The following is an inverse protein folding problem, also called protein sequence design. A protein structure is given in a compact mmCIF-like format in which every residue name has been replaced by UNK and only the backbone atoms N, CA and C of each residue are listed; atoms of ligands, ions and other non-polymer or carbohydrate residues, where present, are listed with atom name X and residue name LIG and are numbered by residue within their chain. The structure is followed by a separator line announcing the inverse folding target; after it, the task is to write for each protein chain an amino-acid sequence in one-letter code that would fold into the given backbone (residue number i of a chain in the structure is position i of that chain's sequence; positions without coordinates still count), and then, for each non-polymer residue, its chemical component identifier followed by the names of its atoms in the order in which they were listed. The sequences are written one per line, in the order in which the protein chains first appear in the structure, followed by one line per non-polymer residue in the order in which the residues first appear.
data_IF_171598916826
#
_entry.id   IF_171598916826
#
_cell.length_a   1.000
_cell.length_b   1.000
_cell.length_c   1.000
_cell.angle_alpha   90.00
_cell.angle_beta   90.00
_cell.angle_gamma   90.00
#
_symmetry.space_group_name_H-M   'P 1'
#
loop_
_entity.id
_entity.type
_entity.pdbx_description
1 polymer ?
#
# COMPACT_ATOMS: atom_id res chain seq x y z
N UNK A 1 8.07 -42.06 46.34
CA UNK A 1 8.43 -42.31 45.10
C UNK A 1 7.44 -41.07 44.72
N UNK A 2 8.06 -39.80 44.12
CA UNK A 2 7.06 -38.90 44.01
C UNK A 2 6.19 -39.20 43.01
N UNK A 3 4.93 -38.67 42.87
CA UNK A 3 4.10 -38.60 41.59
C UNK A 3 4.27 -38.01 40.57
N UNK A 4 5.03 -37.96 39.39
CA UNK A 4 5.09 -37.57 38.58
C UNK A 4 3.84 -36.41 37.93
N UNK A 5 3.29 -35.16 37.72
CA UNK A 5 2.72 -34.31 37.52
C UNK A 5 1.93 -34.51 36.30
N UNK A 6 0.81 -34.44 36.13
CA UNK A 6 -0.43 -34.42 34.81
C UNK A 6 -0.49 -33.30 34.60
N UNK A 7 0.56 -32.11 34.26
CA UNK A 7 0.03 -30.76 34.17
C UNK A 7 0.99 -30.15 32.97
N UNK A 8 1.95 -30.50 32.46
CA UNK A 8 2.86 -29.77 31.63
C UNK A 8 2.90 -30.49 30.51
N UNK A 9 2.52 -31.82 29.69
CA UNK A 9 1.94 -32.95 28.62
C UNK A 9 1.00 -32.12 27.65
N UNK A 10 0.06 -31.75 28.45
CA UNK A 10 -1.28 -31.33 27.55
C UNK A 10 -0.90 -30.12 26.88
N UNK A 11 -0.46 -28.83 27.14
CA UNK A 11 0.23 -27.98 26.22
C UNK A 11 1.03 -28.02 25.03
N UNK A 12 1.69 -29.05 24.80
CA UNK A 12 2.49 -28.86 23.54
C UNK A 12 2.03 -29.79 22.41
N UNK A 13 1.02 -30.64 22.97
CA UNK A 13 0.35 -31.39 22.02
C UNK A 13 -0.52 -30.69 21.37
N UNK A 14 -1.11 -29.89 22.05
CA UNK A 14 -2.70 -28.88 21.40
C UNK A 14 -1.57 -27.93 20.87
N UNK A 15 -0.35 -27.05 20.71
CA UNK A 15 0.07 -26.19 19.86
C UNK A 15 0.88 -26.88 18.97
N UNK A 16 0.51 -28.35 18.85
CA UNK A 16 1.53 -28.83 17.46
C UNK A 16 0.05 -29.42 16.74
N UNK A 17 -0.95 -29.73 17.30
CA UNK A 17 -2.28 -30.00 16.78
C UNK A 17 -2.37 -28.42 16.33
N UNK A 18 -2.34 -27.21 16.65
CA UNK A 18 -3.21 -26.01 16.26
C UNK A 18 -1.92 -25.89 15.13
N UNK A 19 -0.50 -25.81 15.01
CA UNK A 19 0.42 -25.70 14.00
C UNK A 19 0.01 -26.82 12.66
N UNK A 20 -0.48 -28.20 13.05
CA UNK A 20 -1.00 -29.10 11.65
C UNK A 20 -2.09 -28.75 11.33
N UNK A 21 -3.19 -28.10 12.20
CA UNK A 21 -4.51 -27.42 11.51
C UNK A 21 -4.36 -26.51 10.93
N UNK A 22 -3.51 -25.12 11.14
CA UNK A 22 -2.97 -23.95 10.61
C UNK A 22 -2.09 -24.60 9.10
N UNK A 23 -1.53 -25.56 9.69
CA UNK A 23 -0.49 -25.90 8.25
C UNK A 23 -1.38 -26.77 7.22
N UNK A 24 -2.44 -27.46 7.31
CA UNK A 24 -2.98 -27.95 6.30
C UNK A 24 -4.38 -27.07 5.83
N UNK A 25 -4.60 -26.21 6.49
CA UNK A 25 -5.50 -25.11 6.09
C UNK A 25 -4.54 -24.24 4.85
N UNK A 26 -3.37 -23.76 5.04
CA UNK A 26 -2.54 -23.34 4.23
C UNK A 26 -2.18 -23.71 3.25
N UNK A 27 -2.26 -25.11 3.34
CA UNK A 27 -1.34 -25.85 1.88
C UNK A 27 -2.65 -26.81 1.16
N UNK A 28 -3.76 -26.57 1.91
CA UNK A 28 -4.81 -27.59 0.94
C UNK A 28 -5.92 -26.58 -0.51
N UNK A 29 -5.09 -25.68 -0.95
CA UNK A 29 -5.65 -25.16 -2.42
C UNK A 29 -4.54 -24.88 -3.03
N UNK A 30 -3.99 -26.14 -3.87
CA UNK A 30 -3.61 -26.40 -4.63
C UNK A 30 -4.31 -26.91 -6.16
N UNK A 31 -5.15 -25.80 -6.87
CA UNK A 31 -6.25 -26.23 -7.70
C UNK A 31 -7.72 -25.22 -7.63
N UNK A 32 -7.28 -24.08 -7.21
CA UNK A 32 -7.75 -22.79 -8.20
C UNK A 32 -7.34 -22.19 -8.72
N UNK A 33 -7.10 -22.15 -10.07
CA UNK A 33 -6.60 -20.71 -11.24
C UNK A 33 -7.88 -20.20 -11.14
N UNK A 34 -8.67 -19.79 -10.34
CA UNK A 34 -9.49 -19.02 -10.26
C UNK A 34 -8.77 -17.43 -10.18
N UNK A 35 -8.86 -16.91 -11.14
CA UNK A 35 -8.20 -15.39 -10.77
C UNK A 35 -9.51 -14.62 -9.52
N UNK A 36 -8.64 -14.15 -8.37
CA UNK A 36 -9.41 -13.59 -7.94
C UNK A 36 -8.67 -12.10 -8.07
N UNK A 37 -9.83 -12.03 -9.40
CA UNK A 37 -9.99 -10.39 -9.68
C UNK A 37 -11.41 -10.73 -9.79
N UNK A 38 -11.97 -10.19 -8.68
CA UNK A 38 -13.36 -9.51 -8.41
C UNK A 38 -14.09 -8.40 -8.94
N UNK A 39 -14.53 -9.09 -10.97
CA UNK A 39 -14.99 -8.38 -11.22
C UNK A 39 -16.48 -7.71 -10.77
N UNK A 40 -16.85 -8.27 -9.58
CA UNK A 40 -17.75 -7.90 -8.54
C UNK A 40 -17.96 -6.69 -7.62
N UNK A 41 -16.40 -6.50 -7.60
CA UNK A 41 -16.54 -5.27 -6.60
C UNK A 41 -16.06 -3.87 -7.51
N UNK A 42 -16.23 -3.99 -8.86
CA UNK A 42 -17.03 -2.30 -9.26
C UNK A 42 -18.10 -2.27 -8.85
N UNK A 43 -17.93 -2.07 -7.36
CA UNK A 43 -19.45 -1.44 -7.09
C UNK A 43 -18.92 -0.14 -8.17
N UNK A 44 -20.57 0.41 -8.39
CA UNK A 44 -20.80 1.47 -9.60
C UNK A 44 -19.95 2.74 -8.18
N UNK A 45 -19.00 2.48 -8.49
CA UNK A 45 -18.61 3.79 -8.03
C UNK A 45 -18.42 4.86 -9.03
N UNK A 46 -19.59 5.43 -9.35
CA UNK A 46 -19.64 6.52 -9.71
C UNK A 46 -19.15 7.76 -9.94
N UNK A 47 -17.43 7.62 -9.46
CA UNK A 47 -16.65 8.82 -9.66
C UNK A 47 -16.65 9.59 -10.64
N UNK A 48 -16.63 10.69 -11.03
CA UNK A 48 -16.76 11.79 -11.64
C UNK A 48 -15.18 12.43 -11.66
N UNK A 49 -14.15 12.32 -12.91
CA UNK A 49 -12.68 12.97 -12.67
C UNK A 49 -13.34 14.40 -12.66
N UNK A 50 -12.80 15.24 -11.46
CA UNK A 50 -13.01 16.33 -11.37
C UNK A 50 -12.70 17.50 -13.15
N UNK A 51 -13.02 18.33 -13.30
CA UNK A 51 -12.66 19.48 -14.29
C UNK A 51 -11.13 19.70 -14.51
N UNK A 52 -9.76 19.52 -15.45
CA UNK A 52 -8.72 20.05 -15.15
C UNK A 52 -8.43 21.64 -14.83
N UNK A 53 -7.78 22.05 -13.52
CA UNK A 53 -7.37 22.96 -13.52
C UNK A 53 -6.07 23.59 -13.47
N UNK A 54 -5.40 24.50 -13.34
CA UNK A 54 -3.84 24.76 -13.17
C UNK A 54 -3.92 25.42 -11.50
N UNK A 55 -3.15 25.06 -11.05
CA UNK A 55 -2.32 25.91 -9.49
C UNK A 55 -2.68 27.64 -9.99
N UNK A 56 -2.34 27.87 -10.93
CA UNK A 56 -2.54 29.35 -10.90
C UNK A 56 -4.25 29.55 -10.79
N UNK A 57 -4.67 29.14 -11.32
CA UNK A 57 -6.41 29.01 -11.60
C UNK A 57 -6.95 29.46 -10.43
N UNK A 58 -6.49 28.10 -9.74
CA UNK A 58 -6.62 27.82 -8.45
C UNK A 58 -6.71 29.07 -7.52
N UNK A 59 -5.43 29.59 -7.58
CA UNK A 59 -4.85 30.48 -6.52
C UNK A 59 -5.68 32.00 -7.05
N UNK A 60 -6.48 31.79 -8.02
CA UNK A 60 -6.93 33.03 -8.50
C UNK A 60 -8.09 33.38 -8.09
N UNK A 61 -9.18 32.25 -8.13
CA UNK A 61 -10.23 31.67 -7.77
C UNK A 61 -10.40 32.35 -6.23
N UNK A 62 -11.42 33.14 -6.20
CA UNK A 62 -11.86 33.55 -4.50
C UNK A 62 -10.84 34.09 -3.72
N UNK A 63 -9.64 35.52 -4.41
CA UNK A 63 -9.33 36.03 -3.94
C UNK A 63 -9.09 36.79 -2.63
N UNK A 64 -10.17 37.11 -3.02
CA UNK A 64 -10.67 38.26 -2.16
C UNK A 64 -11.63 37.53 -0.86
N UNK A 65 -11.86 36.54 -0.55
CA UNK A 65 -11.82 35.34 0.42
C UNK A 65 -10.07 35.12 1.35
N UNK A 66 -10.23 35.60 2.91
CA UNK A 66 -9.33 35.10 3.23
C UNK A 66 -8.92 33.89 3.89
N UNK A 67 -10.60 33.59 3.92
CA UNK A 67 -10.23 31.84 4.63
C UNK A 67 -10.17 30.91 3.17
N UNK A 68 -10.37 31.12 2.83
CA UNK A 68 -10.27 30.50 1.35
C UNK A 68 -8.67 30.59 0.63
N UNK A 69 -8.17 31.35 1.12
CA UNK A 69 -6.44 32.35 0.88
C UNK A 69 -5.87 31.23 1.79
N UNK A 70 -6.30 31.45 3.29
CA UNK A 70 -5.41 30.84 4.41
C UNK A 70 -5.12 29.12 3.69
N UNK A 71 -6.56 28.74 3.56
CA UNK A 71 -6.79 27.19 3.17
C UNK A 71 -5.99 26.27 1.57
N UNK A 72 -6.08 27.07 1.17
CA UNK A 72 -5.31 27.13 -0.31
C UNK A 72 -3.82 27.00 -0.12
N UNK A 73 -3.23 28.15 0.92
CA UNK A 73 -1.99 28.23 1.18
C UNK A 73 -1.13 27.12 2.17
N UNK A 74 -2.39 26.61 2.91
CA UNK A 74 -2.11 25.21 3.80
C UNK A 74 -2.30 23.75 3.12
N UNK A 75 -2.32 23.92 1.96
CA UNK A 75 -2.91 22.55 0.98
C UNK A 75 -1.30 22.66 0.18
N UNK A 76 -1.11 24.02 -0.61
CA UNK A 76 -0.33 24.04 -1.67
C UNK A 76 0.64 24.79 -1.19
N UNK A 77 1.19 25.20 0.00
CA UNK A 77 2.40 26.09 0.42
C UNK A 77 2.28 27.57 0.60
N UNK A 78 3.19 28.03 0.40
CA UNK A 78 3.59 29.71 0.07
C UNK A 78 4.38 29.76 -1.02
N UNK A 79 4.93 28.83 -1.65
CA UNK A 79 5.96 29.11 -2.31
C UNK A 79 5.07 29.53 -4.07
N UNK A 80 6.16 29.78 -5.03
CA UNK A 80 6.23 29.92 -6.44
C UNK A 80 5.95 29.04 -7.26
N UNK A 81 5.10 28.28 -7.89
CA UNK A 81 4.57 27.55 -8.70
C UNK A 81 5.38 27.52 -9.90
N UNK A 82 6.84 27.22 -9.51
CA UNK A 82 7.51 26.88 -10.59
C UNK A 82 7.39 25.53 -11.44
N UNK A 83 6.85 25.04 -12.97
CA UNK A 83 6.84 24.09 -13.34
C UNK A 83 7.86 24.39 -14.10
N UNK A 84 9.00 23.44 -14.02
CA UNK A 84 9.94 23.16 -15.23
C UNK A 84 9.17 22.04 -16.05
N UNK A 85 8.85 22.70 -17.39
CA UNK A 85 8.69 21.88 -18.38
C UNK A 85 9.29 20.35 -19.05
N UNK A 86 10.34 20.52 -18.36
CA UNK A 86 11.67 19.64 -19.00
C UNK A 86 11.44 17.97 -17.97
N UNK A 87 10.82 18.27 -16.70
CA UNK A 87 10.14 17.28 -16.11
C UNK A 87 9.26 16.82 -15.67
N UNK A 88 8.48 15.59 -15.68
CA UNK A 88 7.00 15.23 -15.72
C UNK A 88 6.57 15.35 -14.52
N UNK A 89 5.56 15.57 -14.26
CA UNK A 89 4.38 16.17 -13.03
C UNK A 89 4.89 15.04 -12.21
N UNK A 90 5.18 13.87 -12.27
CA UNK A 90 4.99 12.46 -11.21
C UNK A 90 6.21 11.76 -11.81
N UNK A 91 7.06 11.01 -10.81
CA UNK A 91 8.09 10.25 -10.98
C UNK A 91 7.74 9.39 -9.73
N UNK A 92 7.74 8.25 -9.89
CA UNK A 92 7.58 7.06 -8.90
C UNK A 92 9.55 6.87 -9.00
N UNK A 93 9.69 7.05 -7.77
CA UNK A 93 11.08 6.67 -7.37
C UNK A 93 11.78 5.33 -6.54
N UNK A 94 10.49 4.78 -5.80
CA UNK A 94 11.15 3.51 -5.45
C UNK A 94 9.77 3.13 -4.49
N UNK A 95 9.36 1.99 -4.67
CA UNK A 95 8.30 0.97 -4.38
C UNK A 95 9.05 0.34 -3.51
N UNK A 96 8.81 -0.08 -2.37
CA UNK A 96 9.21 -0.68 -0.74
C UNK A 96 7.77 -1.51 -0.43
N UNK A 97 8.22 -3.36 -0.04
CA UNK A 97 7.46 -3.85 0.58
C UNK A 97 7.41 -3.79 1.97
N UNK A 98 6.23 -3.32 2.53
CA UNK A 98 6.21 -3.33 4.21
C UNK A 98 5.91 -4.48 4.94
N UNK A 99 6.76 -5.56 5.73
CA UNK A 99 6.67 -6.79 5.62
C UNK A 99 7.28 -6.96 7.20
N UNK A 100 6.65 -7.40 8.54
CA UNK A 100 7.28 -7.19 9.77
C UNK A 100 7.79 -8.81 9.97
N UNK A 101 7.64 -9.34 9.01
CA UNK A 101 8.57 -11.20 9.18
C UNK A 101 9.41 -10.80 8.28
N UNK A 102 9.58 -9.86 7.15
CA UNK A 102 10.93 -10.07 6.19
C UNK A 102 12.08 -9.83 7.24
N UNK A 103 13.52 -10.52 6.62
CA UNK A 103 14.72 -10.29 7.50
C UNK A 103 15.22 -9.14 7.21
N UNK A 104 14.76 -8.05 6.47
CA UNK A 104 14.93 -6.55 6.11
C UNK A 104 14.29 -6.31 5.22
N UNK A 105 14.54 -4.67 4.62
CA UNK A 105 13.26 -4.37 3.69
C UNK A 105 13.43 -4.34 2.37
N UNK A 106 12.51 -5.10 1.61
CA UNK A 106 12.26 -5.63 0.38
C UNK A 106 11.63 -4.25 -0.69
N UNK A 107 13.12 -3.25 -1.61
CA UNK A 107 12.87 -2.35 -2.06
C UNK A 107 13.06 -3.03 -3.40
N UNK A 108 12.29 -1.35 -4.37
CA UNK A 108 12.64 -1.61 -5.97
C UNK A 108 12.92 -0.43 -6.07
N UNK A 109 14.52 0.04 -6.84
CA UNK A 109 14.32 1.40 -7.14
C UNK A 109 13.71 1.68 -8.93
N UNK A 110 12.97 2.90 -8.64
CA UNK A 110 12.07 2.72 -10.29
C UNK A 110 13.07 4.06 -10.66
N UNK A 111 14.32 4.28 -10.01
CA UNK A 111 14.82 5.77 -10.97
C UNK A 111 15.59 5.12 -12.22
N UNK A 112 16.36 4.22 -11.70
CA UNK A 112 17.51 3.30 -12.67
C UNK A 112 17.02 2.74 -13.34
N UNK A 113 18.09 1.70 -13.89
CA UNK A 113 17.83 0.49 -15.31
C UNK A 113 16.62 -0.70 -14.38
N UNK A 114 15.13 -0.21 -15.15
CA UNK A 114 13.86 -1.10 -15.14
C UNK A 114 14.63 -2.02 -15.35
N UNK A 115 15.44 -2.73 -16.53
CA UNK A 115 15.53 -4.17 -16.94
C UNK A 115 16.21 -5.54 -16.06
N UNK A 116 17.06 -4.17 -15.27
CA UNK A 116 17.31 -5.56 -14.01
C UNK A 116 16.54 -5.74 -13.11
N UNK A 117 14.63 -5.30 -13.19
CA UNK A 117 14.15 -5.75 -11.97
C UNK A 117 13.46 -6.98 -13.33
N UNK A 118 13.39 -7.07 -13.95
CA UNK A 118 13.13 -8.20 -14.69
C UNK A 118 13.67 -9.64 -14.98
N UNK A 119 14.40 -9.82 -14.52
CA UNK A 119 16.02 -10.75 -14.38
C UNK A 119 15.95 -10.52 -12.76
N UNK A 120 15.17 -10.89 -12.20
CA UNK A 120 15.55 -11.82 -10.72
C UNK A 120 15.36 -13.26 -10.82
#
# INVERSE_FOLDING_TARGET
MLGMDVCEFGGQFLELLWLTVCYRGIMADKETDTPIGDEADEADLNYQPPAQKSLQEIQELDKDDESLTKYKQALLGSGPVVADPTIPNLQVTRLTLMCDQAPGPITMDLTGDLLLLYNV
#
